data_IF_537843001791
#
_entry.id   IF_537843001791
#
_cell.length_a   1.000
_cell.length_b   1.000
_cell.length_c   1.000
_cell.angle_alpha   90.00
_cell.angle_beta   90.00
_cell.angle_gamma   90.00
#
_symmetry.space_group_name_H-M   'P 1'
#
loop_
_entity.id
_entity.type
_entity.pdbx_description
1 polymer ?
#
# COMPACT_ATOMS: atom_id res chain seq x y z
N UNK A 1 15.17 44.68 3.39
CA UNK A 1 13.79 44.70 2.68
C UNK A 1 14.20 43.06 2.23
N UNK A 2 14.70 42.91 0.90
CA UNK A 2 15.21 41.70 0.02
C UNK A 2 15.44 40.02 1.05
N UNK A 3 16.25 40.52 2.34
CA UNK A 3 16.93 39.18 2.80
C UNK A 3 15.26 38.88 3.32
N UNK A 4 14.09 39.10 3.51
CA UNK A 4 12.77 39.25 4.57
C UNK A 4 12.54 38.11 3.31
N UNK A 5 12.45 39.00 2.18
CA UNK A 5 11.52 38.15 0.69
C UNK A 5 12.29 37.55 -0.02
N UNK A 6 13.67 36.91 -0.27
CA UNK A 6 14.00 36.15 -0.56
C UNK A 6 13.50 34.85 1.32
N UNK A 7 13.56 35.08 1.99
CA UNK A 7 13.25 33.88 3.38
C UNK A 7 12.06 33.34 3.20
N UNK A 8 11.52 34.32 2.93
CA UNK A 8 9.87 34.13 2.62
C UNK A 8 9.50 33.35 1.26
N UNK A 9 10.24 33.47 0.16
CA UNK A 9 10.11 32.66 -0.92
C UNK A 9 10.83 31.45 -0.64
N UNK A 10 11.67 31.07 -0.09
CA UNK A 10 12.05 29.79 0.36
C UNK A 10 11.10 28.94 1.31
N UNK A 11 10.65 29.61 1.82
CA UNK A 11 9.63 29.11 2.94
C UNK A 11 8.09 28.45 1.82
N UNK A 12 8.01 29.17 1.11
CA UNK A 12 6.90 28.98 0.14
C UNK A 12 6.72 27.91 -0.56
N UNK A 13 8.34 27.89 -1.09
CA UNK A 13 8.79 26.80 -2.10
C UNK A 13 8.74 25.40 -1.00
N UNK A 14 9.33 25.52 0.01
CA UNK A 14 9.26 24.33 0.77
C UNK A 14 7.81 23.66 1.19
N UNK A 15 7.18 24.73 1.26
CA UNK A 15 5.90 23.96 1.56
C UNK A 15 4.88 23.99 0.15
N UNK A 16 5.27 24.38 -0.62
CA UNK A 16 4.87 23.65 -2.23
C UNK A 16 5.08 22.27 -2.59
N UNK A 17 6.39 22.04 -2.27
CA UNK A 17 7.07 20.81 -1.94
C UNK A 17 6.59 19.50 -1.58
N UNK A 18 6.47 20.45 0.10
CA UNK A 18 5.08 19.27 1.18
C UNK A 18 4.39 19.36 0.78
N UNK A 19 3.25 19.88 0.56
CA UNK A 19 1.96 19.60 -0.12
C UNK A 19 2.18 18.82 -1.10
N UNK A 20 3.29 19.23 -2.07
CA UNK A 20 2.95 17.80 -3.25
C UNK A 20 3.16 16.64 -2.97
N UNK A 21 4.24 15.88 -1.90
CA UNK A 21 4.24 14.90 -2.10
C UNK A 21 3.46 14.44 -0.99
N UNK A 22 2.54 15.44 -0.04
CA UNK A 22 1.63 15.03 1.00
C UNK A 22 0.46 14.49 0.01
N UNK A 23 0.19 14.97 -0.65
CA UNK A 23 -1.18 14.25 -1.62
C UNK A 23 -0.36 13.39 -2.65
N UNK A 24 0.60 13.14 -3.00
CA UNK A 24 0.83 12.02 -3.79
C UNK A 24 0.73 10.73 -3.10
N UNK A 25 1.74 11.19 -1.62
CA UNK A 25 1.13 9.89 -0.71
C UNK A 25 0.16 9.51 -0.66
N UNK A 26 -0.67 10.49 -0.07
CA UNK A 26 -2.31 10.09 0.10
C UNK A 26 -2.76 9.58 -0.54
N UNK A 27 -3.09 9.58 -2.07
CA UNK A 27 -3.51 8.91 -3.42
C UNK A 27 -2.87 7.75 -3.32
N UNK A 28 -1.54 7.63 -3.39
CA UNK A 28 -0.91 6.17 -3.76
C UNK A 28 -1.14 5.14 -1.94
N UNK A 29 -1.37 6.04 -1.37
CA UNK A 29 -2.05 5.03 0.09
C UNK A 29 -3.24 4.64 0.17
N UNK A 30 -4.32 5.32 -0.38
CA UNK A 30 -5.47 5.13 -0.47
C UNK A 30 -5.83 4.18 -2.06
N UNK A 31 -5.00 4.57 -2.80
CA UNK A 31 -5.48 3.47 -3.81
C UNK A 31 -4.49 1.98 -3.76
N UNK A 32 -3.60 1.88 -2.81
CA UNK A 32 -3.33 0.37 -2.12
C UNK A 32 -4.17 -0.07 -1.57
N UNK A 33 -4.88 0.97 -0.77
CA UNK A 33 -6.12 0.38 0.46
C UNK A 33 -7.25 -0.25 -0.41
N UNK A 34 -7.47 0.38 -1.24
CA UNK A 34 -8.93 -0.25 -2.33
C UNK A 34 -8.51 -1.22 -2.64
N UNK A 35 -7.13 -1.01 -3.37
CA UNK A 35 -7.06 -2.76 -4.17
C UNK A 35 -6.62 -3.60 -2.44
N UNK A 36 -6.27 -3.80 -1.31
CA UNK A 36 -5.93 -4.52 -0.66
C UNK A 36 -7.51 -4.96 -0.09
N UNK A 37 -8.35 -3.75 0.46
CA UNK A 37 -9.95 -4.35 0.53
C UNK A 37 -10.60 -5.15 -0.38
N UNK A 38 -10.33 -5.15 -2.01
CA UNK A 38 -10.78 -5.84 -2.76
C UNK A 38 -10.33 -7.11 -2.69
N UNK A 39 -9.02 -7.38 -2.47
CA UNK A 39 -7.66 -8.42 -2.50
C UNK A 39 -8.52 -9.16 -1.07
N UNK A 40 -8.51 -8.57 -0.16
CA UNK A 40 -8.75 -9.17 1.07
C UNK A 40 -10.06 -10.02 1.02
N UNK A 41 -11.32 -9.21 0.34
CA UNK A 41 -12.55 -9.96 0.20
C UNK A 41 -12.19 -11.12 -1.01
N UNK A 42 -11.72 -11.32 -1.94
CA UNK A 42 -11.06 -12.04 -2.60
C UNK A 42 -10.92 -13.56 -1.88
N UNK A 43 -9.97 -13.02 -1.03
CA UNK A 43 -9.10 -14.12 -0.44
C UNK A 43 -10.17 -14.52 0.80
N UNK A 44 -10.89 -14.18 1.51
CA UNK A 44 -12.38 -14.29 2.29
C UNK A 44 -13.11 -15.22 1.53
N UNK A 45 -13.43 -15.25 0.36
CA UNK A 45 -14.13 -15.84 -0.29
C UNK A 45 -13.83 -17.15 -1.10
N UNK A 46 -12.32 -17.11 -0.77
CA UNK A 46 -12.05 -18.43 -1.46
C UNK A 46 -12.65 -20.08 -1.81
N UNK A 47 -13.40 -20.67 -2.19
CA UNK A 47 -13.76 -21.66 -2.23
C UNK A 47 -13.11 -23.23 -1.60
N UNK A 48 -14.03 -23.87 -1.10
CA UNK A 48 -12.66 -25.74 -1.05
C UNK A 48 -12.28 -25.78 -2.69
N UNK A 49 -11.27 -25.89 -1.96
CA UNK A 49 -10.39 -27.02 -3.59
C UNK A 49 -10.83 -27.74 -3.74
N UNK A 50 -11.09 -28.20 -5.42
CA UNK A 50 -11.91 -28.75 -5.88
C UNK A 50 -11.60 -30.14 -5.98
N UNK A 51 -12.36 -31.36 -6.51
CA UNK A 51 -11.79 -32.58 -6.33
C UNK A 51 -12.12 -33.21 -7.92
N UNK A 52 -12.92 -32.12 -8.76
CA UNK A 52 -12.92 -32.24 -10.04
C UNK A 52 -12.27 -31.46 -11.15
N UNK A 53 -11.46 -31.88 -11.95
CA UNK A 53 -10.62 -31.55 -13.30
C UNK A 53 -10.74 -30.43 -13.61
N UNK A 54 -11.48 -30.27 -13.90
CA UNK A 54 -11.45 -28.68 -14.81
C UNK A 54 -12.06 -27.93 -13.65
N UNK A 55 -12.44 -27.94 -12.87
CA UNK A 55 -12.82 -26.47 -11.52
C UNK A 55 -11.45 -26.35 -10.87
N UNK A 56 -10.91 -27.79 -10.80
CA UNK A 56 -9.46 -27.68 -9.89
C UNK A 56 -8.34 -26.46 -10.76
N UNK A 57 -8.12 -26.74 -12.11
CA UNK A 57 -7.02 -26.25 -13.06
C UNK A 57 -7.30 -24.82 -13.27
N UNK A 58 -9.16 -24.44 -12.81
CA UNK A 58 -9.83 -23.11 -13.10
C UNK A 58 -8.93 -22.21 -11.76
N UNK A 59 -9.53 -22.83 -10.41
CA UNK A 59 -8.92 -22.67 -9.34
C UNK A 59 -7.28 -22.03 -8.99
N UNK A 60 -6.35 -22.94 -9.86
CA UNK A 60 -4.98 -23.14 -10.11
C UNK A 60 -4.66 -21.67 -10.75
N UNK A 61 -5.43 -21.68 -11.92
CA UNK A 61 -4.96 -20.13 -12.91
C UNK A 61 -5.41 -18.68 -12.26
N UNK A 62 -6.86 -18.84 -11.69
CA UNK A 62 -7.39 -17.73 -10.57
C UNK A 62 -6.42 -17.26 -9.66
N UNK A 63 -5.41 -18.65 -8.99
CA UNK A 63 -4.24 -18.20 -8.08
C UNK A 63 -3.24 -17.81 -8.19
N UNK A 64 -3.09 -18.00 -9.92
CA UNK A 64 -1.63 -17.51 -9.75
C UNK A 64 -2.08 -16.79 -9.98
N UNK A 65 -2.69 -15.65 -10.95
CA UNK A 65 -3.18 -14.34 -11.20
C UNK A 65 -3.24 -13.53 -10.11
N UNK A 66 -3.64 -14.03 -8.78
CA UNK A 66 -3.39 -13.17 -7.61
C UNK A 66 -2.57 -12.94 -7.28
N UNK A 67 -1.31 -14.48 -7.06
CA UNK A 67 -0.39 -14.14 -6.51
C UNK A 67 1.07 -13.17 -7.43
N UNK A 68 0.85 -13.15 -8.50
CA UNK A 68 1.18 -12.32 -9.63
C UNK A 68 0.78 -10.81 -9.12
N UNK A 69 -0.36 -10.48 -8.92
CA UNK A 69 -1.35 -9.39 -8.52
C UNK A 69 -0.28 -8.85 -7.19
N UNK A 70 -0.75 -9.87 -6.19
CA UNK A 70 0.36 -9.59 -4.84
C UNK A 70 1.65 -9.36 -4.84
N UNK A 71 2.19 -9.95 -5.99
CA UNK A 71 3.53 -9.20 -6.20
C UNK A 71 3.93 -8.41 -6.31
N UNK A 72 3.22 -7.84 -7.89
CA UNK A 72 3.26 -6.65 -8.09
C UNK A 72 3.21 -5.71 -6.80
N UNK A 73 2.40 -5.73 -6.19
CA UNK A 73 1.77 -4.51 -5.13
C UNK A 73 2.63 -4.42 -4.01
N UNK A 74 3.67 -5.28 -3.78
CA UNK A 74 5.16 -5.31 -3.19
C UNK A 74 5.90 -4.19 -3.46
N UNK A 75 6.29 -3.76 -4.31
CA UNK A 75 6.68 -2.39 -5.09
C UNK A 75 6.09 -1.15 -4.10
N UNK A 76 4.63 -1.12 -4.62
CA UNK A 76 4.20 -0.23 -4.04
C UNK A 76 4.04 0.08 -2.64
N UNK A 77 4.10 -0.93 -2.29
CA UNK A 77 4.07 -0.99 -0.44
C UNK A 77 5.47 -0.83 -0.03
N UNK A 78 6.70 -0.82 -0.44
CA UNK A 78 7.97 -0.19 -0.05
C UNK A 78 7.90 1.33 -0.83
N UNK A 79 7.44 1.82 -1.43
CA UNK A 79 7.28 2.78 -1.97
C UNK A 79 6.47 3.68 -0.81
N UNK A 80 5.21 3.51 -0.61
CA UNK A 80 4.74 3.94 0.79
C UNK A 80 5.22 4.31 1.82
N UNK A 81 6.07 3.24 2.02
CA UNK A 81 6.93 3.72 3.21
C UNK A 81 8.09 4.14 3.32
N UNK A 82 8.86 4.42 2.05
CA UNK A 82 9.53 5.66 1.50
C UNK A 82 9.23 6.85 1.49
N UNK A 83 8.00 6.70 0.97
CA UNK A 83 7.56 8.44 1.11
C UNK A 83 6.89 8.59 2.02
N UNK A 84 6.28 7.49 2.97
CA UNK A 84 5.69 8.29 4.55
C UNK A 84 7.00 8.54 5.37
N UNK A 85 8.11 7.67 5.18
CA UNK A 85 9.23 8.23 6.09
C UNK A 85 9.86 9.48 5.37
N UNK A 86 10.02 9.74 4.40
CA UNK A 86 10.21 11.16 4.07
C UNK A 86 9.43 12.18 4.21
N UNK A 87 7.80 12.42 4.38
CA UNK A 87 7.30 13.17 4.88
C UNK A 87 7.34 13.51 6.20
N UNK A 88 6.94 12.24 7.29
CA UNK A 88 7.77 12.15 8.47
C UNK A 88 8.96 13.34 9.02
N UNK A 89 9.64 13.78 8.18
CA UNK A 89 10.88 14.37 8.49
C UNK A 89 10.43 16.13 8.76
N UNK A 90 9.12 16.40 7.70
CA UNK A 90 8.73 17.86 7.29
C UNK A 90 7.58 17.60 8.03
N UNK A 91 6.95 16.94 8.43
CA UNK A 91 5.41 16.78 9.14
C UNK A 91 5.30 17.22 11.04
N UNK A 92 4.53 17.50 11.59
CA UNK A 92 4.24 17.57 13.01
C UNK A 92 4.13 16.61 14.06
N UNK A 93 4.34 16.71 14.98
CA UNK A 93 4.69 15.37 15.90
C UNK A 93 3.45 14.56 15.60
N UNK A 94 2.00 15.03 15.43
CA UNK A 94 0.76 14.69 15.27
C UNK A 94 0.47 13.90 13.98
N UNK A 95 1.25 14.73 12.57
CA UNK A 95 1.15 14.30 11.47
C UNK A 95 1.92 12.60 11.27
N UNK A 96 3.12 12.87 12.12
CA UNK A 96 4.42 12.22 12.15
C UNK A 96 3.31 9.89 12.48
N UNK A 97 2.95 10.66 14.09
CA UNK A 97 2.04 9.50 14.41
C UNK A 97 1.17 8.89 13.61
N UNK A 98 0.41 9.99 12.59
CA UNK A 98 -0.72 9.27 12.12
C UNK A 98 0.08 8.26 10.80
N UNK A 99 0.72 8.88 10.00
CA UNK A 99 1.37 8.62 9.11
C UNK A 99 1.95 7.04 9.70
N UNK A 100 2.43 6.94 10.77
CA UNK A 100 3.25 5.86 10.78
C UNK A 100 2.21 4.82 11.61
N UNK A 101 1.37 5.10 11.58
CA UNK A 101 0.47 4.03 12.08
C UNK A 101 -0.77 3.36 10.84
N UNK A 102 -0.86 4.68 9.92
CA UNK A 102 -1.75 3.92 8.83
C UNK A 102 -0.57 3.07 7.78
N UNK A 103 0.86 3.33 8.31
CA UNK A 103 1.33 2.56 7.41
C UNK A 103 2.03 1.15 8.25
N UNK A 104 1.80 0.80 9.36
CA UNK A 104 2.40 -0.27 10.00
C UNK A 104 0.66 -1.03 10.21
N UNK A 105 -0.41 -0.37 9.76
CA UNK A 105 -1.72 -1.03 9.72
C UNK A 105 -1.56 -1.71 8.54
N UNK A 106 -1.62 -0.75 7.15
CA UNK A 106 -1.67 -1.72 5.77
C UNK A 106 -0.43 -2.67 5.46
N UNK A 107 0.52 -2.59 6.68
CA UNK A 107 1.34 -3.53 6.21
C UNK A 107 1.14 -4.92 6.60
N UNK A 108 0.60 -4.78 7.86
CA UNK A 108 -0.13 -5.95 8.75
C UNK A 108 -1.24 -6.44 7.55
N UNK A 109 -2.17 -5.83 7.53
CA UNK A 109 -3.03 -6.21 6.31
C UNK A 109 -2.37 -6.69 5.09
N UNK A 110 -1.68 -6.26 4.62
CA UNK A 110 -0.92 -6.67 3.60
C UNK A 110 -0.12 -8.04 3.69
N UNK A 111 0.87 -8.30 4.80
CA UNK A 111 1.48 -9.08 5.55
C UNK A 111 0.13 -10.66 5.39
N UNK A 112 -0.90 -10.23 6.30
CA UNK A 112 -1.94 -11.47 6.23
C UNK A 112 -2.25 -12.04 5.18
N UNK A 113 -2.55 -10.66 4.06
CA UNK A 113 -2.95 -11.24 3.06
C UNK A 113 -2.07 -12.04 1.83
N UNK A 114 -0.63 -12.19 2.07
CA UNK A 114 0.04 -12.53 0.99
C UNK A 114 0.61 -13.61 1.78
N UNK A 115 0.36 -13.91 3.14
CA UNK A 115 0.42 -15.15 3.85
C UNK A 115 -0.52 -16.65 3.96
N UNK A 116 -1.70 -15.82 3.74
CA UNK A 116 -3.19 -16.45 3.35
C UNK A 116 -2.73 -17.35 1.96
N UNK A 117 -2.48 -16.38 0.88
CA UNK A 117 -2.10 -16.70 -0.55
C UNK A 117 -0.83 -17.83 -0.53
N UNK A 118 -0.09 -17.33 0.48
CA UNK A 118 1.13 -18.69 0.21
C UNK A 118 0.87 -20.10 1.24
N UNK A 119 -0.09 -20.08 2.21
CA UNK A 119 -1.01 -21.46 2.56
C UNK A 119 -2.25 -21.82 1.70
N UNK A 120 -2.65 -21.07 0.71
CA UNK A 120 -3.61 -21.18 -0.66
C UNK A 120 -2.64 -22.29 -1.78
N UNK A 121 -1.47 -21.60 -1.90
CA UNK A 121 -0.88 -22.42 -3.00
C UNK A 121 -0.52 -23.62 -2.20
N UNK A 122 -0.04 -24.20 -1.31
CA UNK A 122 0.02 -25.55 -0.52
C UNK A 122 -0.89 -26.77 -0.64
N UNK A 123 -2.50 -25.71 -0.95
CA UNK A 123 -3.23 -26.38 -0.85
C UNK A 123 -3.95 -26.80 -2.06
N UNK A 124 -3.78 -25.93 -2.92
CA UNK A 124 -3.68 -26.70 -4.53
C UNK A 124 -3.34 -27.19 -4.70
#
# INVERSE_FOLDING_TARGET
>A
WDSVLSRANDKKIKLEIALKEATEFHDSLQAFINWLTATEKTVANFKAVSRVMDSILLQIEDHKLLQKDISLHRETMLNLDKKGTHLKYFSQKQDVILIKNLLISVQHRWERVAARVAERSRAL
#
